data_IF_077891547687
#
_entry.id   IF_077891547687
#
_cell.length_a   1.000
_cell.length_b   1.000
_cell.length_c   1.000
_cell.angle_alpha   90.00
_cell.angle_beta   90.00
_cell.angle_gamma   90.00
#
_symmetry.space_group_name_H-M   'P 1'
#
loop_
_entity.id
_entity.type
_entity.pdbx_description
1 polymer ?
#
# COMPACT_ATOMS: atom_id res chain seq x y z
N UNK A 1 43.12 25.90 -16.68
CA UNK A 1 41.97 26.96 -17.20
C UNK A 1 42.00 27.75 -18.37
N UNK A 2 40.67 27.65 -19.19
CA UNK A 2 40.75 28.68 -20.76
C UNK A 2 39.12 29.01 -20.91
N UNK A 3 39.62 30.14 -20.46
CA UNK A 3 37.52 30.70 -20.44
C UNK A 3 37.30 31.21 -21.63
N UNK A 4 35.85 30.90 -21.94
CA UNK A 4 35.07 31.79 -22.10
C UNK A 4 34.90 32.39 -23.46
N UNK A 5 33.89 32.22 -24.33
CA UNK A 5 33.58 33.00 -25.41
C UNK A 5 32.04 33.07 -25.14
N UNK A 6 30.75 33.58 -25.04
CA UNK A 6 29.81 33.75 -25.24
C UNK A 6 29.25 34.52 -26.09
N UNK A 7 28.33 33.71 -27.28
CA UNK A 7 28.17 34.12 -28.48
C UNK A 7 26.91 35.19 -28.24
N UNK A 8 27.31 36.48 -28.81
CA UNK A 8 26.46 37.96 -28.38
C UNK A 8 25.42 38.03 -29.62
N UNK A 9 24.26 36.87 -29.67
CA UNK A 9 23.19 37.11 -30.69
C UNK A 9 21.98 36.55 -30.34
N UNK A 10 21.30 36.52 -29.50
CA UNK A 10 19.61 36.68 -29.03
C UNK A 10 19.35 37.41 -28.35
N UNK A 11 19.34 38.86 -28.27
CA UNK A 11 18.43 39.52 -27.97
C UNK A 11 17.07 39.76 -28.57
N UNK A 12 16.09 38.76 -28.72
CA UNK A 12 15.01 39.51 -29.30
C UNK A 12 14.09 39.41 -28.16
N UNK A 13 13.24 40.83 -27.81
CA UNK A 13 12.48 39.93 -26.60
C UNK A 13 11.11 39.78 -26.77
N UNK A 14 10.35 39.69 -26.26
CA UNK A 14 8.92 39.34 -26.11
C UNK A 14 8.37 39.61 -24.76
N UNK A 15 8.00 41.34 -24.40
CA UNK A 15 6.78 41.15 -23.40
C UNK A 15 5.91 40.47 -23.40
N UNK A 16 5.86 41.18 -22.07
CA UNK A 16 4.12 41.26 -21.74
C UNK A 16 3.49 39.84 -21.87
N UNK A 17 2.78 39.21 -20.38
CA UNK A 17 1.37 38.67 -20.21
C UNK A 17 1.94 37.25 -18.94
N UNK A 18 1.32 37.85 -17.77
CA UNK A 18 1.06 36.87 -16.56
C UNK A 18 0.62 35.84 -17.10
N UNK A 19 1.22 34.79 -16.69
CA UNK A 19 0.62 33.43 -16.67
C UNK A 19 0.09 33.10 -15.52
N UNK A 20 -1.12 32.87 -15.36
CA UNK A 20 -1.83 32.43 -14.18
C UNK A 20 -1.15 31.25 -13.66
N UNK A 21 -0.38 31.20 -12.36
CA UNK A 21 -0.23 30.33 -11.25
C UNK A 21 -1.46 29.18 -11.11
N UNK A 22 -2.00 28.80 -12.06
CA UNK A 22 -3.34 27.69 -12.28
C UNK A 22 -2.86 26.41 -13.65
N UNK A 23 -1.44 26.04 -13.69
CA UNK A 23 -1.25 24.87 -14.63
C UNK A 23 -0.06 24.10 -13.84
N UNK A 24 -0.23 24.05 -12.52
CA UNK A 24 0.73 23.22 -11.22
C UNK A 24 -0.37 22.18 -10.17
N UNK A 25 -1.26 22.30 -11.28
CA UNK A 25 -2.25 20.84 -10.23
C UNK A 25 -1.61 19.79 -10.59
N UNK A 26 -1.29 18.86 -10.32
CA UNK A 26 -1.14 17.31 -10.33
C UNK A 26 -2.72 16.98 -10.75
N UNK A 27 -2.85 16.64 -12.21
CA UNK A 27 -3.97 15.68 -12.71
C UNK A 27 -4.32 14.49 -12.12
N UNK A 28 -5.43 14.25 -11.22
CA UNK A 28 -5.91 13.59 -10.62
C UNK A 28 -6.36 13.00 -12.00
N UNK A 29 -5.91 11.61 -11.89
CA UNK A 29 -6.03 10.38 -12.79
C UNK A 29 -7.10 9.56 -12.22
N UNK A 30 -8.27 10.71 -12.33
CA UNK A 30 -9.45 9.84 -11.71
C UNK A 30 -9.74 9.22 -13.18
N UNK A 31 -9.73 7.48 -13.12
CA UNK A 31 -10.06 6.13 -14.29
C UNK A 31 -8.68 5.79 -14.22
N UNK A 32 -8.38 4.76 -13.17
CA UNK A 32 -7.73 3.52 -13.85
C UNK A 32 -8.64 2.67 -13.33
N UNK A 33 -9.37 1.70 -14.32
CA UNK A 33 -10.52 0.63 -13.76
C UNK A 33 -9.77 -0.38 -13.65
N UNK A 34 -10.22 -1.25 -12.94
CA UNK A 34 -9.66 -2.71 -12.01
C UNK A 34 -9.70 -4.13 -13.28
N UNK A 35 -8.29 -3.67 -13.43
CA UNK A 35 -7.81 -5.04 -14.37
C UNK A 35 -7.44 -5.94 -13.70
N UNK A 36 -8.67 -6.70 -13.52
CA UNK A 36 -7.89 -8.26 -12.86
C UNK A 36 -6.78 -8.65 -14.33
N UNK A 37 -5.99 -9.64 -13.27
CA UNK A 37 -5.54 -10.83 -14.43
C UNK A 37 -4.17 -9.90 -15.58
N UNK A 38 -2.62 -11.25 -15.30
CA UNK A 38 -2.10 -11.09 -16.17
C UNK A 38 -0.69 -10.06 -16.33
N UNK A 39 0.37 -10.10 -15.41
CA UNK A 39 1.61 -10.89 -15.81
C UNK A 39 2.43 -11.93 -15.40
N UNK A 40 2.26 -13.32 -15.78
CA UNK A 40 2.76 -14.35 -15.62
C UNK A 40 4.50 -13.92 -15.56
N UNK A 41 5.10 -13.68 -14.24
CA UNK A 41 6.63 -13.61 -14.48
C UNK A 41 7.44 -12.53 -14.13
N UNK A 42 6.88 -11.24 -13.67
CA UNK A 42 7.19 -9.50 -13.54
C UNK A 42 7.11 -9.57 -12.57
N UNK A 43 8.46 -9.78 -11.43
CA UNK A 43 8.43 -8.91 -10.02
C UNK A 43 8.30 -7.62 -10.34
N UNK A 44 7.53 -7.35 -10.62
CA UNK A 44 7.18 -5.35 -9.96
C UNK A 44 7.61 -5.03 -9.21
N UNK A 45 9.18 -4.39 -9.30
CA UNK A 45 9.57 -4.16 -8.21
C UNK A 45 8.63 -3.02 -7.51
N UNK A 46 8.53 -3.50 -6.28
CA UNK A 46 7.77 -2.82 -5.61
C UNK A 46 8.46 -2.09 -4.81
N UNK A 47 8.47 0.06 -4.91
CA UNK A 47 9.12 0.24 -4.44
C UNK A 47 9.27 -0.37 -2.88
N UNK A 48 10.25 -0.71 -2.89
CA UNK A 48 10.98 -0.66 -1.20
C UNK A 48 10.12 0.17 -0.54
N UNK A 49 9.12 0.22 0.38
CA UNK A 49 8.68 1.19 1.27
C UNK A 49 9.48 0.70 2.41
N UNK A 50 10.02 1.95 2.87
CA UNK A 50 10.54 2.28 4.51
C UNK A 50 9.97 0.83 5.20
N UNK A 51 10.78 0.32 5.68
CA UNK A 51 10.24 -1.13 6.45
C UNK A 51 9.53 -0.60 7.34
N UNK A 52 9.38 1.02 8.45
CA UNK A 52 8.53 1.14 9.40
C UNK A 52 7.34 1.43 8.67
N UNK A 53 6.93 1.77 7.83
CA UNK A 53 5.79 1.94 7.34
C UNK A 53 4.79 0.61 7.13
N UNK A 54 5.12 -0.93 6.61
CA UNK A 54 4.76 -1.74 6.33
C UNK A 54 4.33 -2.33 8.55
N UNK A 55 5.55 -2.00 8.84
CA UNK A 55 4.94 -2.26 10.29
C UNK A 55 4.51 -1.57 11.67
N UNK A 56 4.22 -0.19 11.38
CA UNK A 56 3.49 0.16 11.91
C UNK A 56 1.96 0.50 11.71
N UNK A 57 1.75 0.13 10.23
CA UNK A 57 0.31 -0.14 9.48
C UNK A 57 0.16 -1.21 10.37
N UNK A 58 0.46 -2.73 9.81
CA UNK A 58 0.57 -4.03 10.47
C UNK A 58 0.15 -4.13 12.09
N UNK A 59 0.50 -2.98 12.74
CA UNK A 59 0.49 -3.16 14.48
C UNK A 59 -0.87 -2.19 14.51
N UNK A 60 -0.86 -1.58 14.04
CA UNK A 60 -1.90 -0.63 14.15
C UNK A 60 -3.39 -1.78 13.44
N UNK A 61 -3.35 -2.12 12.13
CA UNK A 61 -4.59 -2.71 11.52
C UNK A 61 -4.46 -3.67 12.44
N UNK A 62 -3.58 -4.63 12.86
CA UNK A 62 -3.62 -5.77 14.10
C UNK A 62 -3.83 -5.74 15.36
N UNK A 63 -3.83 -4.65 16.20
CA UNK A 63 -4.44 -3.89 17.15
C UNK A 63 -6.09 -4.32 16.92
N UNK A 64 -5.77 -2.99 15.85
CA UNK A 64 -7.70 -2.80 15.62
C UNK A 64 -8.71 -4.09 15.48
N UNK A 65 -7.86 -4.85 14.95
CA UNK A 65 -8.47 -6.35 14.41
C UNK A 65 -8.72 -6.92 15.48
N UNK A 66 -7.55 -7.45 16.47
CA UNK A 66 -7.92 -7.66 17.86
C UNK A 66 -9.16 -6.97 18.89
N UNK A 67 -9.30 -6.03 18.90
CA UNK A 67 -10.50 -4.78 19.76
C UNK A 67 -12.06 -5.12 19.31
N UNK A 68 -11.73 -5.19 17.91
CA UNK A 68 -13.49 -5.22 17.44
C UNK A 68 -13.98 -7.31 17.73
N UNK A 69 -13.01 -7.98 18.36
CA UNK A 69 -13.38 -9.79 18.41
C UNK A 69 -14.00 -10.02 19.93
N UNK A 70 -15.26 -10.35 19.91
CA UNK A 70 -15.67 -10.95 21.11
C UNK A 70 -14.87 -12.08 21.67
N UNK A 71 -13.62 -12.33 21.46
CA UNK A 71 -13.08 -13.74 22.07
C UNK A 71 -12.31 -13.25 23.92
N UNK A 72 -12.53 -12.03 23.70
CA UNK A 72 -11.38 -11.53 25.57
C UNK A 72 -10.76 -11.13 25.43
N UNK A 73 -9.98 -10.24 26.51
CA UNK A 73 -8.94 -9.40 26.73
C UNK A 73 -7.70 -10.23 26.28
N UNK A 74 -7.75 -11.61 26.71
CA UNK A 74 -6.55 -12.50 27.16
C UNK A 74 -6.06 -13.27 25.73
N UNK A 75 -7.04 -12.68 24.27
CA UNK A 75 -6.78 -13.51 22.99
C UNK A 75 -6.22 -11.86 22.66
N UNK A 76 -6.22 -10.68 23.38
CA UNK A 76 -5.54 -9.60 22.09
C UNK A 76 -4.55 -10.05 21.28
N UNK A 77 -3.46 -10.14 22.15
CA UNK A 77 -2.20 -10.54 21.48
C UNK A 77 -2.12 -11.51 20.25
N UNK A 78 -3.02 -12.89 20.52
CA UNK A 78 -2.88 -13.60 19.34
C UNK A 78 -3.86 -13.01 18.21
N UNK A 79 -4.79 -12.80 18.30
CA UNK A 79 -5.82 -11.79 17.45
C UNK A 79 -5.13 -10.74 16.87
N UNK A 80 -4.54 -9.73 17.62
CA UNK A 80 -3.55 -9.11 16.68
C UNK A 80 -2.52 -9.13 16.00
N UNK A 81 -1.55 -10.11 16.49
CA UNK A 81 -0.65 -11.26 15.61
C UNK A 81 -0.94 -11.34 14.61
N UNK A 82 -2.35 -12.08 14.26
CA UNK A 82 -3.26 -12.55 13.32
C UNK A 82 -3.74 -11.25 12.08
N UNK A 83 -3.95 -10.53 12.40
CA UNK A 83 -4.10 -9.03 12.00
C UNK A 83 -3.61 -8.89 11.39
N UNK A 84 -1.89 -8.19 12.47
CA UNK A 84 -1.09 -7.90 11.48
C UNK A 84 -0.51 -8.81 10.53
N UNK A 85 -0.43 -10.38 10.35
CA UNK A 85 -0.11 -11.15 9.59
C UNK A 85 -1.10 -10.87 8.42
N UNK A 86 -2.58 -10.53 7.87
CA UNK A 86 -3.10 -10.57 7.30
C UNK A 86 -3.01 -9.35 6.52
N UNK A 87 -2.35 -8.29 7.24
CA UNK A 87 -2.08 -6.83 7.04
C UNK A 87 -0.39 -7.33 6.09
N UNK A 88 0.24 -7.56 6.35
CA UNK A 88 1.89 -8.08 5.71
C UNK A 88 1.19 -8.71 4.15
N UNK A 89 0.10 -9.49 4.95
CA UNK A 89 0.06 -10.53 3.42
C UNK A 89 -0.71 -9.73 2.28
N UNK A 90 -1.96 -8.94 2.34
CA UNK A 90 -2.07 -7.95 1.78
C UNK A 90 -1.41 -7.50 1.23
N UNK A 91 0.16 -6.73 1.99
CA UNK A 91 1.24 -6.16 1.32
C UNK A 91 1.90 -6.76 0.67
N UNK A 92 2.20 -7.69 0.52
CA UNK A 92 3.24 -9.30 -0.09
C UNK A 92 2.55 -9.59 -1.38
N UNK A 93 0.82 -9.37 -1.20
CA UNK A 93 0.04 -10.10 -2.52
C UNK A 93 -0.15 -8.75 -3.36
N UNK A 94 -0.81 -7.80 -2.96
CA UNK A 94 -1.50 -6.36 -3.57
C UNK A 94 -3.10 -6.85 -3.45
N UNK A 95 -3.52 -8.00 -3.01
CA UNK A 95 -4.78 -8.26 -2.97
C UNK A 95 -5.40 -8.76 -1.95
N UNK A 96 -6.85 -8.48 -2.12
CA UNK A 96 -7.62 -8.89 -0.68
C UNK A 96 -7.94 -10.28 -0.92
N UNK A 97 -7.69 -10.86 -1.66
CA UNK A 97 -8.42 -12.56 -2.04
C UNK A 97 -7.09 -13.22 -0.73
N UNK A 98 -6.09 -13.22 -0.55
CA UNK A 98 -5.49 -13.88 0.08
C UNK A 98 -5.64 -13.28 1.73
N UNK A 99 -5.63 -12.68 1.90
CA UNK A 99 -6.08 -12.21 3.05
C UNK A 99 -7.48 -12.89 3.69
N UNK A 100 -8.19 -12.84 2.79
CA UNK A 100 -9.57 -13.47 3.03
C UNK A 100 -9.66 -14.91 3.04
N UNK A 101 -8.86 -15.78 2.09
CA UNK A 101 -8.45 -17.03 2.14
C UNK A 101 -8.03 -17.19 3.36
N UNK A 102 -6.58 -16.88 3.78
CA UNK A 102 -5.95 -17.05 4.86
C UNK A 102 -6.79 -16.65 6.06
N UNK A 103 -7.71 -16.32 6.08
CA UNK A 103 -8.53 -15.63 7.33
C UNK A 103 -9.58 -16.99 7.91
N UNK A 104 -10.58 -16.87 6.56
CA UNK A 104 -11.39 -17.86 6.06
C UNK A 104 -10.77 -19.46 6.93
N UNK A 105 -9.77 -19.94 6.29
CA UNK A 105 -9.05 -21.23 6.31
C UNK A 105 -8.48 -21.49 7.79
N UNK A 106 -8.09 -20.15 8.79
CA UNK A 106 -7.82 -20.12 9.96
C UNK A 106 -9.31 -20.21 10.82
N UNK A 107 -10.13 -19.97 10.16
CA UNK A 107 -11.47 -19.93 11.28
C UNK A 107 -12.28 -21.18 11.01
N UNK A 108 -11.88 -21.44 9.77
CA UNK A 108 -12.56 -23.12 9.24
C UNK A 108 -11.66 -24.01 10.25
N UNK A 109 -10.56 -23.82 10.40
CA UNK A 109 -9.89 -25.02 10.92
C UNK A 109 -9.99 -25.03 12.61
N UNK A 110 -10.30 -23.51 13.02
CA UNK A 110 -10.29 -23.10 14.90
C UNK A 110 -11.48 -24.09 14.71
N UNK A 111 -12.72 -23.71 14.03
CA UNK A 111 -14.38 -24.25 14.39
C UNK A 111 -14.13 -25.76 13.95
N UNK A 112 -13.06 -26.21 13.14
CA UNK A 112 -12.97 -27.73 12.76
C UNK A 112 -12.52 -28.29 13.52
N UNK A 113 -11.72 -27.72 14.79
CA UNK A 113 -11.00 -28.33 15.47
C UNK A 113 -12.07 -28.19 16.64
N UNK A 114 -12.83 -27.11 17.04
CA UNK A 114 -13.65 -27.06 18.03
C UNK A 114 -14.61 -27.88 18.12
N UNK A 115 -15.23 -28.24 16.98
CA UNK A 115 -16.40 -29.11 16.47
C UNK A 115 -16.02 -30.72 16.74
N UNK A 116 -14.66 -31.02 16.78
CA UNK A 116 -14.21 -32.29 17.13
C UNK A 116 -13.60 -32.34 18.97
N UNK A 117 -13.58 -31.31 19.78
CA UNK A 117 -13.44 -31.21 21.14
C UNK A 117 -15.21 -31.40 22.29
N UNK A 118 -15.72 -30.76 21.23
CA UNK A 118 -17.18 -30.65 21.98
C UNK A 118 -18.18 -31.10 20.92
#
# INVERSE_FOLDING_TARGET
>A
MDRCRPDPSAHRGRSGGGEPLLDRAPRLRLGAPLRGGDLPGRPLARPAAPACVPLAAAAITGLLFALVHPQGWSLIPVLATMGAILCLLRLWRGTLLAPIAAHALHNGILMALLSLVF
#
